data_IF_303695206911
#
_entry.id   IF_303695206911
#
_cell.length_a   1.000
_cell.length_b   1.000
_cell.length_c   1.000
_cell.angle_alpha   90.00
_cell.angle_beta   90.00
_cell.angle_gamma   90.00
#
_symmetry.space_group_name_H-M   'P 1'
#
loop_
_entity.id
_entity.type
_entity.pdbx_description
1 polymer ?
#
# COMPACT_ATOMS: atom_id res chain seq x y z
N UNK A 1 11.25 32.76 18.36
CA UNK A 1 12.08 33.90 17.37
C UNK A 1 12.37 33.26 16.25
N UNK A 2 10.84 34.16 15.21
CA UNK A 2 10.84 33.70 14.20
C UNK A 2 11.80 35.67 13.75
N UNK A 3 12.68 35.43 12.55
CA UNK A 3 13.08 36.28 12.12
C UNK A 3 12.49 37.00 11.31
N UNK A 4 12.45 38.39 11.25
CA UNK A 4 12.10 39.84 10.98
C UNK A 4 12.16 39.18 9.57
N UNK A 5 11.09 39.43 8.21
CA UNK A 5 11.18 39.85 6.39
C UNK A 5 12.29 40.86 6.36
N UNK A 6 13.47 40.71 5.95
CA UNK A 6 13.85 42.05 5.70
C UNK A 6 15.30 42.37 6.41
N UNK A 7 15.69 41.72 7.63
CA UNK A 7 16.55 41.67 8.51
C UNK A 7 17.91 40.72 7.39
N UNK A 8 17.56 39.98 6.69
CA UNK A 8 18.56 39.01 6.08
C UNK A 8 18.88 39.61 4.56
N UNK A 9 20.14 39.88 4.26
CA UNK A 9 20.38 40.49 2.48
C UNK A 9 20.92 39.42 1.79
N UNK A 10 19.70 38.19 1.90
CA UNK A 10 19.56 37.27 1.09
C UNK A 10 18.02 37.64 0.26
N UNK A 11 18.71 37.84 -1.31
CA UNK A 11 17.74 37.71 -2.68
C UNK A 11 17.24 36.89 -2.45
N UNK A 12 16.07 37.06 -2.24
CA UNK A 12 14.81 35.31 -2.26
C UNK A 12 13.78 35.96 -3.40
N UNK A 13 14.64 36.44 -4.31
CA UNK A 13 13.48 36.66 -5.50
C UNK A 13 13.38 35.50 -6.55
N UNK A 14 12.68 35.05 -7.23
CA UNK A 14 12.97 34.62 -8.73
C UNK A 14 13.62 34.88 -9.53
N UNK A 15 15.15 34.28 -9.70
CA UNK A 15 15.55 34.92 -11.07
C UNK A 15 15.23 34.81 -12.27
N UNK A 16 14.94 35.97 -13.05
CA UNK A 16 14.01 35.89 -14.71
C UNK A 16 15.76 35.53 -14.98
N UNK A 17 14.78 34.24 -16.58
CA UNK A 17 15.84 33.47 -17.45
C UNK A 17 16.21 34.23 -18.20
N UNK A 18 16.73 34.59 -19.43
CA UNK A 18 17.51 35.48 -20.58
C UNK A 18 16.80 34.28 -21.20
N UNK A 19 15.46 34.52 -22.56
CA UNK A 19 15.15 33.75 -23.56
C UNK A 19 15.14 34.96 -24.40
N UNK A 20 15.70 34.23 -25.76
CA UNK A 20 16.12 34.57 -26.82
C UNK A 20 14.67 34.89 -27.58
N UNK A 21 14.67 36.01 -28.72
CA UNK A 21 13.19 36.31 -29.26
C UNK A 21 12.74 35.08 -30.26
N UNK A 22 13.95 34.49 -30.90
CA UNK A 22 13.15 33.59 -31.25
C UNK A 22 12.57 32.13 -30.93
N UNK A 23 13.63 32.17 -29.62
CA UNK A 23 12.49 31.09 -28.72
C UNK A 23 11.05 31.38 -28.11
N UNK A 24 10.79 32.66 -27.85
CA UNK A 24 9.55 32.77 -27.87
C UNK A 24 8.58 32.88 -28.82
N UNK A 25 8.66 33.12 -30.13
CA UNK A 25 8.40 33.03 -31.25
C UNK A 25 7.86 31.73 -31.22
N UNK A 26 8.74 31.04 -31.15
CA UNK A 26 8.53 29.52 -31.87
C UNK A 26 7.77 28.69 -30.30
N UNK A 27 7.77 29.06 -29.38
CA UNK A 27 6.75 28.25 -28.37
C UNK A 27 5.30 28.98 -28.20
N UNK A 28 5.59 30.16 -28.91
CA UNK A 28 3.90 30.70 -29.31
C UNK A 28 3.13 30.11 -30.03
N UNK A 29 4.54 29.51 -31.41
CA UNK A 29 3.47 28.57 -32.47
C UNK A 29 3.13 27.20 -31.44
N UNK A 30 3.80 26.98 -30.99
CA UNK A 30 3.81 25.56 -30.59
C UNK A 30 2.97 25.52 -29.39
N UNK A 31 2.61 26.30 -28.73
CA UNK A 31 1.35 26.76 -27.34
C UNK A 31 0.10 26.67 -28.22
N UNK A 32 0.48 27.03 -29.46
CA UNK A 32 -1.11 27.49 -30.29
C UNK A 32 -1.64 25.60 -30.50
N UNK A 33 -0.62 25.07 -31.46
CA UNK A 33 -0.64 23.91 -31.34
C UNK A 33 -1.34 22.64 -30.52
N UNK A 34 -0.58 23.11 -29.32
CA UNK A 34 -1.15 22.24 -28.07
C UNK A 34 -1.93 22.86 -27.50
N UNK A 35 -2.75 23.88 -27.43
CA UNK A 35 -3.78 24.13 -26.84
C UNK A 35 -5.27 23.96 -28.20
N UNK A 36 -4.92 23.60 -29.41
CA UNK A 36 -5.72 23.12 -30.33
C UNK A 36 -5.85 21.50 -29.95
N UNK A 37 -4.77 20.54 -29.57
CA UNK A 37 -4.76 19.50 -29.76
C UNK A 37 -5.36 19.04 -28.37
N UNK A 38 -5.51 19.48 -27.22
CA UNK A 38 -6.50 19.75 -25.37
C UNK A 38 -7.56 19.65 -26.29
N UNK A 39 -7.87 20.83 -26.85
CA UNK A 39 -9.34 21.28 -27.52
C UNK A 39 -10.28 19.93 -28.09
N UNK A 40 -9.01 19.66 -29.08
CA UNK A 40 -9.33 18.21 -30.37
C UNK A 40 -9.90 17.28 -29.21
N UNK A 41 -8.75 16.59 -27.96
CA UNK A 41 -9.49 15.64 -27.04
C UNK A 41 -10.19 15.26 -25.96
N UNK A 42 -10.94 16.67 -25.88
CA UNK A 42 -11.71 17.14 -25.12
C UNK A 42 -11.04 17.59 -23.54
N UNK A 43 -9.96 17.59 -23.60
CA UNK A 43 -8.80 17.66 -22.14
C UNK A 43 -8.53 19.69 -22.07
N UNK A 44 -9.81 20.21 -22.00
CA UNK A 44 -9.72 21.42 -21.21
C UNK A 44 -9.10 21.73 -20.24
N UNK A 45 -9.61 21.10 -19.08
CA UNK A 45 -8.44 21.62 -17.96
C UNK A 45 -7.12 21.65 -18.42
N UNK A 46 -6.36 21.35 -19.08
CA UNK A 46 -4.93 20.89 -19.57
C UNK A 46 -4.72 21.88 -20.36
N UNK A 47 -5.40 22.84 -21.02
CA UNK A 47 -5.08 24.04 -21.94
C UNK A 47 -3.98 24.98 -21.00
N UNK A 48 -2.61 25.50 -21.57
CA UNK A 48 -1.86 26.41 -20.80
C UNK A 48 -2.03 27.44 -21.38
N UNK A 49 -2.26 28.91 -20.90
CA UNK A 49 -1.53 30.05 -20.97
C UNK A 49 -0.32 30.05 -21.31
N UNK A 50 0.69 31.28 -21.84
CA UNK A 50 1.90 31.11 -22.46
C UNK A 50 2.66 31.19 -21.13
N UNK A 51 2.99 31.97 -20.28
CA UNK A 51 3.59 31.88 -19.05
C UNK A 51 3.42 30.50 -18.73
N UNK A 52 2.93 29.47 -18.05
CA UNK A 52 2.71 28.16 -17.82
C UNK A 52 3.22 27.05 -18.61
N UNK A 53 3.34 27.67 -20.15
CA UNK A 53 3.81 26.75 -20.95
C UNK A 53 5.53 26.92 -21.02
N UNK A 54 5.43 28.36 -21.26
CA UNK A 54 7.21 28.59 -20.40
C UNK A 54 7.36 27.76 -19.68
N UNK A 55 7.07 27.70 -18.61
CA UNK A 55 7.58 26.81 -17.29
C UNK A 55 7.08 25.53 -17.37
N UNK A 56 6.40 25.13 -18.08
CA UNK A 56 6.12 23.23 -18.23
C UNK A 56 7.28 22.92 -19.72
N UNK A 57 7.54 23.88 -20.50
CA UNK A 57 9.15 23.60 -21.62
C UNK A 57 10.25 23.40 -20.45
N UNK A 58 9.91 24.26 -19.20
CA UNK A 58 11.24 24.49 -18.38
C UNK A 58 11.25 23.50 -17.21
N UNK A 59 10.43 22.28 -17.61
CA UNK A 59 10.06 21.64 -16.26
C UNK A 59 9.68 22.06 -14.50
N UNK A 60 9.45 23.06 -14.68
CA UNK A 60 9.18 23.92 -13.62
C UNK A 60 7.14 24.04 -13.18
N UNK A 61 6.57 23.74 -14.16
CA UNK A 61 5.32 24.01 -14.27
C UNK A 61 4.42 23.07 -13.12
N UNK A 62 4.54 23.72 -12.28
CA UNK A 62 3.58 22.75 -11.04
C UNK A 62 2.17 22.85 -11.19
N UNK A 63 1.03 22.05 -11.75
CA UNK A 63 -0.33 21.90 -11.92
C UNK A 63 -1.22 22.30 -10.71
N UNK A 64 -2.22 23.26 -11.18
CA UNK A 64 -2.78 23.54 -9.82
C UNK A 64 -3.38 22.15 -8.98
N UNK A 65 -3.22 22.03 -7.65
CA UNK A 65 -3.77 21.16 -6.63
C UNK A 65 -5.07 21.46 -6.73
N UNK A 66 -5.77 20.15 -7.47
CA UNK A 66 -7.27 20.28 -6.90
C UNK A 66 -7.45 19.82 -5.49
N UNK A 67 -7.68 20.72 -4.31
CA UNK A 67 -7.95 20.83 -2.86
C UNK A 67 -9.30 19.88 -3.69
N UNK A 68 -9.79 19.15 -3.46
CA UNK A 68 -10.92 18.34 -3.20
C UNK A 68 -10.52 18.24 -1.80
N UNK A 69 -11.22 18.84 -1.02
CA UNK A 69 -11.41 19.20 0.61
C UNK A 69 -11.49 17.21 0.75
N UNK A 70 -10.66 17.31 1.57
CA UNK A 70 -10.57 15.70 2.24
C UNK A 70 -11.80 14.90 2.70
N UNK A 71 -12.88 16.43 2.94
CA UNK A 71 -14.50 15.46 3.15
C UNK A 71 -15.26 15.53 1.63
N UNK A 72 -14.79 15.66 0.32
CA UNK A 72 -15.30 15.86 -0.63
C UNK A 72 -15.20 14.57 -1.42
N UNK A 73 -14.51 13.41 -0.80
CA UNK A 73 -14.24 12.00 -1.65
C UNK A 73 -15.51 10.98 -1.34
N UNK A 74 -15.87 10.52 -1.79
CA UNK A 74 -16.98 9.29 -1.27
C UNK A 74 -16.48 8.65 -0.18
N UNK A 75 -15.47 8.38 0.18
CA UNK A 75 -14.88 7.44 1.21
C UNK A 75 -14.30 8.00 2.55
N UNK A 76 -14.70 9.38 2.60
CA UNK A 76 -14.73 10.21 3.90
C UNK A 76 -15.89 10.62 4.41
N UNK A 77 -16.13 9.79 5.31
CA UNK A 77 -17.75 10.08 5.99
C UNK A 77 -17.11 11.42 6.54
N UNK A 78 -18.11 12.40 5.81
CA UNK A 78 -18.19 13.78 7.01
C UNK A 78 -19.61 14.04 7.22
N UNK A 79 -19.60 13.61 8.17
CA UNK A 79 -20.64 13.86 9.75
C UNK A 79 -22.35 12.66 9.55
N UNK A 80 -22.01 11.25 8.89
CA UNK A 80 -22.87 10.20 9.20
C UNK A 80 -22.10 9.15 9.15
N UNK A 81 -21.51 8.58 11.24
CA UNK A 81 -21.53 7.53 10.92
C UNK A 81 -22.43 6.70 10.93
N UNK A 82 -22.59 5.27 10.34
CA UNK A 82 -23.68 4.97 10.57
C UNK A 82 -24.08 4.25 11.74
N UNK A 83 -24.98 4.58 11.93
CA UNK A 83 -25.63 4.30 13.69
C UNK A 83 -26.51 3.67 13.69
N UNK A 84 -27.03 2.10 14.25
CA UNK A 84 -27.47 1.61 13.82
C UNK A 84 -29.02 2.39 15.00
N UNK A 85 -30.05 2.57 14.35
CA UNK A 85 -31.44 2.82 15.58
C UNK A 85 -31.79 2.10 16.28
N UNK A 86 -31.62 0.71 16.12
CA UNK A 86 -32.67 0.16 16.50
C UNK A 86 -32.10 -0.72 18.22
N UNK A 87 -32.53 -0.39 19.26
CA UNK A 87 -31.75 -1.22 20.61
C UNK A 87 -31.56 -2.24 20.52
N UNK A 88 -32.41 -3.20 20.20
CA UNK A 88 -32.62 -4.95 20.04
C UNK A 88 -31.63 -5.49 19.41
N UNK A 89 -30.28 -6.08 20.30
CA UNK A 89 -29.39 -6.24 19.41
C UNK A 89 -28.96 -7.38 19.83
N UNK A 90 -29.05 -8.33 18.67
CA UNK A 90 -29.28 -10.30 18.88
C UNK A 90 -28.01 -10.68 19.27
N UNK A 91 -26.91 -10.64 18.59
CA UNK A 91 -25.79 -10.63 19.03
C UNK A 91 -24.79 -10.29 20.77
N UNK A 92 -25.79 -9.15 21.09
CA UNK A 92 -25.54 -8.51 21.81
C UNK A 92 -26.11 -8.45 23.58
N UNK A 93 -26.14 -9.75 23.33
CA UNK A 93 -26.52 -10.58 24.78
C UNK A 93 -25.39 -10.19 26.06
N UNK A 94 -25.47 -9.01 26.71
CA UNK A 94 -24.94 -8.73 27.57
C UNK A 94 -25.43 -8.54 28.97
N UNK A 95 -25.81 -9.65 29.62
CA UNK A 95 -25.90 -10.68 30.45
C UNK A 95 -25.30 -11.50 31.34
N UNK A 96 -24.33 -12.45 30.50
CA UNK A 96 -23.53 -13.52 30.94
C UNK A 96 -21.99 -12.94 31.14
N UNK A 97 -21.60 -12.61 32.38
CA UNK A 97 -20.11 -13.19 32.28
C UNK A 97 -19.72 -14.62 32.17
N UNK A 98 -19.89 -14.54 31.38
CA UNK A 98 -19.08 -15.99 30.70
C UNK A 98 -17.32 -15.25 30.55
N UNK A 99 -16.34 -15.43 31.48
CA UNK A 99 -15.19 -15.32 31.40
C UNK A 99 -14.92 -15.93 29.27
N UNK A 100 -14.75 -15.12 29.24
CA UNK A 100 -13.57 -15.83 28.00
C UNK A 100 -12.26 -16.20 28.25
N UNK A 101 -12.82 -17.91 29.10
CA UNK A 101 -11.68 -18.47 28.94
C UNK A 101 -10.73 -18.94 27.48
N UNK A 102 -9.62 -19.01 27.58
CA UNK A 102 -8.48 -19.22 26.70
C UNK A 102 -9.30 -20.62 25.73
N UNK A 103 -9.74 -20.54 24.95
CA UNK A 103 -10.27 -22.09 24.15
C UNK A 103 -8.75 -22.74 24.34
N UNK A 104 -8.80 -24.19 24.83
CA UNK A 104 -7.85 -25.13 24.65
C UNK A 104 -7.09 -25.69 23.62
N UNK A 105 -6.13 -25.64 23.18
CA UNK A 105 -5.66 -25.83 21.53
C UNK A 105 -6.04 -27.02 21.16
N UNK A 106 -6.49 -27.02 20.07
CA UNK A 106 -7.04 -28.01 19.25
C UNK A 106 -5.81 -29.78 19.72
N UNK A 107 -5.98 -30.56 20.25
CA UNK A 107 -5.42 -32.09 20.49
C UNK A 107 -5.61 -32.91 19.25
N UNK A 108 -4.60 -32.84 18.74
CA UNK A 108 -4.97 -34.38 17.67
C UNK A 108 -4.70 -35.96 17.94
N UNK A 109 -6.16 -36.86 18.07
CA UNK A 109 -6.99 -37.43 19.01
C UNK A 109 -6.63 -38.82 17.95
N UNK A 110 -6.20 -39.00 17.14
CA UNK A 110 -5.44 -40.10 16.01
C UNK A 110 -4.36 -40.28 16.75
N UNK A 111 -4.78 -42.09 16.22
CA UNK A 111 -4.13 -43.09 16.71
C UNK A 111 -2.38 -42.83 16.21
N UNK A 112 -2.20 -42.53 14.99
CA UNK A 112 -0.88 -42.18 14.91
C UNK A 112 -0.78 -40.52 14.80
N UNK A 113 0.00 -40.61 15.89
CA UNK A 113 0.72 -39.10 16.24
C UNK A 113 1.62 -38.72 14.87
N UNK A 114 1.85 -37.69 14.51
CA UNK A 114 2.99 -37.34 13.48
C UNK A 114 3.96 -36.75 14.73
N UNK A 115 5.34 -36.80 14.43
CA UNK A 115 6.22 -36.50 15.48
C UNK A 115 7.36 -35.65 14.18
N UNK A 116 7.59 -35.47 13.44
CA UNK A 116 8.06 -35.02 12.20
C UNK A 116 8.03 -35.05 10.92
N UNK A 117 8.74 -34.45 9.93
CA UNK A 117 8.52 -34.44 8.55
C UNK A 117 10.49 -34.90 7.98
N UNK A 118 11.37 -36.03 7.52
CA UNK A 118 11.99 -35.95 6.91
C UNK A 118 12.24 -36.18 5.50
N UNK A 119 13.66 -35.94 5.31
CA UNK A 119 13.48 -35.85 3.44
C UNK A 119 14.24 -37.21 3.15
N UNK A 120 13.84 -38.33 2.13
CA UNK A 120 14.57 -39.26 1.68
C UNK A 120 15.47 -38.79 0.43
N UNK A 121 15.05 -38.12 0.10
CA UNK A 121 15.90 -37.42 -1.08
C UNK A 121 15.46 -35.86 -1.43
N UNK A 122 16.62 -34.58 -2.09
CA UNK A 122 16.32 -33.35 -1.95
C UNK A 122 14.65 -32.66 -2.06
N UNK A 123 13.88 -33.49 -2.95
CA UNK A 123 12.31 -33.31 -3.27
C UNK A 123 11.28 -34.37 -2.80
N UNK A 124 12.01 -35.18 -1.92
CA UNK A 124 10.93 -36.08 -1.34
C UNK A 124 10.77 -35.95 0.71
N UNK A 125 9.93 -35.08 1.04
CA UNK A 125 9.60 -34.63 2.19
C UNK A 125 8.39 -36.51 2.43
N UNK A 126 9.06 -36.57 4.30
CA UNK A 126 8.17 -37.94 3.97
C UNK A 126 8.02 -37.90 5.57
N UNK A 127 6.38 -37.94 5.79
CA UNK A 127 5.86 -37.72 7.27
C UNK A 127 6.36 -38.80 8.33
N UNK A 128 7.09 -38.62 9.37
CA UNK A 128 7.82 -39.71 10.84
C UNK A 128 6.32 -39.83 11.31
N UNK A 129 5.50 -40.81 11.82
CA UNK A 129 4.84 -40.98 12.45
C UNK A 129 5.22 -42.10 14.15
N UNK A 130 4.93 -41.92 14.94
CA UNK A 130 4.96 -42.62 16.32
C UNK A 130 4.51 -43.92 16.16
N UNK A 131 4.94 -45.06 15.86
CA UNK A 131 3.99 -46.06 15.89
C UNK A 131 3.71 -46.22 17.24
N UNK A 132 2.83 -47.00 17.43
CA UNK A 132 2.51 -47.50 19.04
C UNK A 132 3.11 -48.47 19.73
N UNK A 133 3.70 -48.25 20.79
CA UNK A 133 3.92 -49.16 22.05
C UNK A 133 5.62 -48.85 22.39
N UNK A 134 6.43 -49.31 21.27
CA UNK A 134 8.03 -49.22 21.13
C UNK A 134 8.83 -47.64 20.84
N UNK A 135 8.23 -47.14 19.75
CA UNK A 135 8.88 -45.58 19.40
C UNK A 135 7.97 -44.70 19.77
N UNK A 136 7.52 -43.99 21.03
CA UNK A 136 7.13 -42.86 20.98
C UNK A 136 8.17 -40.99 20.35
N UNK A 137 9.44 -42.02 20.48
CA UNK A 137 10.01 -40.40 19.59
C UNK A 137 10.08 -40.64 18.05
N UNK A 138 9.35 -41.40 17.17
CA UNK A 138 9.79 -41.89 15.92
C UNK A 138 11.02 -42.10 15.27
N UNK A 139 12.04 -42.25 16.10
CA UNK A 139 13.69 -42.38 16.12
C UNK A 139 14.44 -43.63 14.96
N UNK A 140 13.49 -44.71 15.27
CA UNK A 140 13.86 -45.59 14.25
C UNK A 140 13.45 -45.43 12.63
N UNK A 141 12.03 -45.00 12.29
CA UNK A 141 11.71 -44.64 11.17
C UNK A 141 12.48 -43.26 10.28
N UNK A 142 12.82 -42.42 11.60
CA UNK A 142 13.91 -41.23 11.28
C UNK A 142 14.94 -41.76 11.04
N UNK A 143 15.53 -42.60 11.44
CA UNK A 143 16.86 -43.13 10.92
C UNK A 143 17.00 -43.99 9.80
N UNK A 144 16.30 -45.20 9.40
CA UNK A 144 15.76 -45.74 8.40
C UNK A 144 15.91 -44.68 7.14
N UNK A 145 15.33 -43.88 7.08
CA UNK A 145 14.88 -42.81 5.95
C UNK A 145 16.53 -41.83 5.61
N UNK A 146 16.88 -41.66 7.45
CA UNK A 146 18.02 -41.07 6.75
C UNK A 146 19.00 -41.71 6.41
N UNK A 147 19.45 -43.46 6.72
CA UNK A 147 20.09 -43.99 6.35
C UNK A 147 19.50 -45.08 4.40
N UNK A 148 18.71 -44.61 4.19
CA UNK A 148 18.23 -44.07 2.62
C UNK A 148 18.77 -43.21 2.09
N UNK A 149 18.90 -41.63 2.70
CA UNK A 149 19.01 -40.86 1.88
C UNK A 149 21.08 -40.74 1.50
N UNK A 150 21.61 -41.60 2.48
CA UNK A 150 23.14 -41.51 2.75
C UNK A 150 23.42 -42.53 1.70
N UNK A 151 23.04 -44.02 1.45
CA UNK A 151 23.38 -45.13 0.47
C UNK A 151 22.73 -43.88 -0.98
#
# INVERSE_FOLDING_TARGET
MHLARGLTTLNTKKPKRRITKAKLKRWAEELRLYNKDMKRLGMHDHKMTFEQYVEYVHGNFTPARKTATVMSTPWHQSGVSYERKTDHIPSGKSGSFAPATKKEPMQYTGKRRLIGIATMHKSNMVPIFADDEDDKSGRKAATEIATMRRN
#
